data_IF_466999896781
#
_entry.id   IF_466999896781
#
_cell.length_a   1.000
_cell.length_b   1.000
_cell.length_c   1.000
_cell.angle_alpha   90.00
_cell.angle_beta   90.00
_cell.angle_gamma   90.00
#
_symmetry.space_group_name_H-M   'P 1'
#
loop_
_entity.id
_entity.type
_entity.pdbx_description
1 polymer ?
2 non-polymer ?
3 water ?
#
# COMPACT_ATOMS: atom_id res chain seq x y z
N UNK A 2 21.93 -13.68 13.15
CA UNK A 2 21.48 -12.28 13.43
C UNK A 2 20.65 -11.77 12.26
N UNK A 3 19.64 -10.90 12.51
CA UNK A 3 18.66 -10.53 11.47
C UNK A 3 19.25 -9.88 10.22
N UNK A 4 18.69 -10.18 9.04
CA UNK A 4 19.22 -9.72 7.76
C UNK A 4 18.16 -8.88 7.06
N UNK A 5 18.48 -7.63 6.70
CA UNK A 5 17.66 -6.82 5.81
C UNK A 5 18.37 -6.76 4.47
N UNK A 6 17.66 -7.19 3.40
CA UNK A 6 18.19 -7.12 2.04
C UNK A 6 17.46 -6.05 1.23
N UNK A 7 18.21 -5.29 0.41
CA UNK A 7 17.63 -4.32 -0.52
C UNK A 7 18.65 -3.89 -1.57
N UNK A 8 18.16 -3.16 -2.58
CA UNK A 8 19.04 -2.45 -3.49
C UNK A 8 19.87 -1.38 -2.76
N UNK A 9 20.95 -0.92 -3.41
CA UNK A 9 21.72 0.24 -2.98
C UNK A 9 21.02 1.50 -3.49
N UNK A 10 19.84 1.77 -2.93
CA UNK A 10 19.06 2.99 -3.24
C UNK A 10 18.30 3.33 -1.96
N UNK A 11 17.86 4.57 -1.77
CA UNK A 11 17.03 4.88 -0.59
C UNK A 11 15.69 4.17 -0.79
N UNK A 12 15.01 4.44 -1.91
CA UNK A 12 13.75 3.76 -2.26
C UNK A 12 12.83 3.39 -1.12
N UNK A 13 12.41 2.12 -1.06
CA UNK A 13 11.40 1.68 -0.11
C UNK A 13 12.08 1.21 1.16
N UNK A 14 13.38 0.89 1.07
CA UNK A 14 14.11 0.38 2.21
C UNK A 14 14.40 1.43 3.28
N UNK A 15 14.40 2.73 2.95
CA UNK A 15 14.99 3.69 3.87
C UNK A 15 14.14 3.82 5.14
N UNK A 16 12.80 3.94 5.04
CA UNK A 16 11.94 3.97 6.23
C UNK A 16 12.23 2.83 7.20
N UNK A 17 12.54 1.63 6.66
CA UNK A 17 12.85 0.46 7.47
C UNK A 17 14.18 0.67 8.20
N UNK A 18 15.18 1.10 7.44
CA UNK A 18 16.51 1.37 7.95
C UNK A 18 16.49 2.48 9.00
N UNK A 19 15.62 3.50 8.81
CA UNK A 19 15.53 4.57 9.79
C UNK A 19 14.99 4.01 11.11
N UNK A 20 14.00 3.11 11.02
CA UNK A 20 13.39 2.55 12.21
C UNK A 20 14.40 1.69 12.98
N UNK A 21 15.14 0.83 12.25
CA UNK A 21 16.17 -0.01 12.86
C UNK A 21 17.24 0.84 13.58
N UNK A 22 17.65 1.95 12.95
CA UNK A 22 18.61 2.86 13.55
C UNK A 22 18.07 3.44 14.86
N UNK A 23 16.84 3.99 14.81
CA UNK A 23 16.23 4.66 15.94
C UNK A 23 16.09 3.69 17.11
N UNK A 24 15.65 2.46 16.80
CA UNK A 24 15.42 1.43 17.82
C UNK A 24 16.73 0.82 18.35
N UNK A 25 17.82 0.93 17.58
CA UNK A 25 19.10 0.41 18.00
C UNK A 25 19.27 -1.08 17.72
N UNK A 26 18.32 -1.72 16.99
CA UNK A 26 18.33 -3.15 16.77
C UNK A 26 19.49 -3.58 15.86
N UNK A 27 20.21 -4.65 16.27
CA UNK A 27 21.30 -5.15 15.46
C UNK A 27 20.72 -5.87 14.25
N UNK A 28 21.28 -5.56 13.06
CA UNK A 28 20.93 -6.24 11.83
C UNK A 28 22.08 -6.21 10.83
N UNK A 29 22.22 -7.28 10.04
CA UNK A 29 23.11 -7.34 8.88
C UNK A 29 22.39 -6.70 7.70
N UNK A 30 23.00 -5.71 7.05
CA UNK A 30 22.44 -5.08 5.86
C UNK A 30 23.05 -5.79 4.66
N UNK A 31 22.19 -6.34 3.79
CA UNK A 31 22.61 -7.09 2.62
C UNK A 31 22.17 -6.31 1.38
N UNK A 32 23.14 -5.73 0.65
CA UNK A 32 22.85 -4.77 -0.40
C UNK A 32 23.18 -5.38 -1.76
N UNK A 33 22.19 -5.33 -2.65
CA UNK A 33 22.37 -5.89 -4.00
C UNK A 33 22.64 -4.74 -4.95
N UNK A 34 23.66 -4.87 -5.81
CA UNK A 34 24.05 -3.76 -6.70
C UNK A 34 23.58 -4.06 -8.13
N UNK A 35 23.14 -3.02 -8.85
CA UNK A 35 22.77 -3.22 -10.28
C UNK A 35 24.07 -3.44 -11.07
N UNK A 36 23.95 -3.93 -12.30
CA UNK A 36 25.14 -4.18 -13.15
C UNK A 36 25.63 -2.93 -13.84
N UNK A 37 26.49 -3.00 -14.89
CA UNK A 37 27.04 -1.79 -15.50
C UNK A 37 26.09 -1.18 -16.55
N UNK A 38 26.51 -0.08 -17.17
CA UNK A 38 25.71 0.58 -18.21
C UNK A 38 25.66 -0.09 -19.59
N UNK A 39 24.47 -0.31 -20.19
CA UNK A 39 23.16 -0.05 -19.62
C UNK A 39 22.49 -1.31 -19.06
N UNK A 40 23.27 -2.40 -18.99
CA UNK A 40 22.72 -3.68 -18.48
C UNK A 40 22.07 -3.44 -17.12
N UNK A 41 22.83 -2.92 -16.15
CA UNK A 41 22.29 -2.77 -14.78
C UNK A 41 21.57 -4.07 -14.43
N UNK A 42 22.20 -5.20 -14.76
CA UNK A 42 21.54 -6.52 -14.56
C UNK A 42 21.27 -6.75 -13.07
N UNK A 43 20.10 -7.32 -12.76
CA UNK A 43 19.75 -7.63 -11.35
C UNK A 43 20.40 -8.96 -10.98
N UNK A 44 21.43 -9.36 -11.73
CA UNK A 44 22.04 -10.69 -11.48
C UNK A 44 22.28 -10.91 -9.99
N UNK A 45 22.99 -9.99 -9.34
CA UNK A 45 23.33 -10.20 -7.90
C UNK A 45 22.07 -10.62 -7.16
N UNK A 46 20.92 -10.07 -7.55
CA UNK A 46 19.66 -10.38 -6.90
C UNK A 46 19.05 -11.65 -7.48
N UNK A 47 18.94 -11.73 -8.80
CA UNK A 47 18.24 -12.82 -9.47
C UNK A 47 18.89 -14.18 -9.20
N UNK A 48 20.19 -14.20 -8.94
CA UNK A 48 20.92 -15.43 -8.65
C UNK A 48 20.62 -15.96 -7.24
N UNK A 49 20.12 -15.10 -6.35
CA UNK A 49 19.83 -15.45 -4.96
C UNK A 49 18.33 -15.47 -4.69
N UNK A 50 17.56 -14.79 -5.55
CA UNK A 50 16.17 -14.49 -5.29
C UNK A 50 15.40 -15.72 -4.78
N UNK A 51 15.59 -16.87 -5.44
CA UNK A 51 14.81 -18.08 -5.18
C UNK A 51 15.54 -19.02 -4.20
N UNK A 52 16.64 -18.57 -3.57
CA UNK A 52 17.38 -19.42 -2.65
C UNK A 52 17.25 -18.96 -1.19
N UNK A 53 16.36 -18.00 -0.88
CA UNK A 53 16.30 -17.41 0.46
C UNK A 53 15.05 -17.90 1.22
N UNK A 54 14.24 -18.75 0.60
CA UNK A 54 13.10 -19.35 1.30
C UNK A 54 11.92 -18.39 1.39
N UNK A 55 11.91 -17.36 0.54
CA UNK A 55 10.86 -16.33 0.60
C UNK A 55 9.64 -16.82 -0.20
N UNK A 56 8.46 -16.56 0.37
CA UNK A 56 7.17 -16.91 -0.22
C UNK A 56 6.93 -16.08 -1.48
N UNK A 57 7.18 -14.77 -1.36
CA UNK A 57 6.99 -13.86 -2.50
C UNK A 57 8.32 -13.15 -2.73
N UNK A 58 9.34 -13.84 -3.28
CA UNK A 58 10.66 -13.25 -3.43
C UNK A 58 10.59 -11.83 -4.01
N UNK A 59 11.06 -10.83 -3.25
CA UNK A 59 11.09 -9.44 -3.75
C UNK A 59 12.06 -8.63 -2.87
N UNK A 60 12.47 -7.45 -3.35
CA UNK A 60 13.34 -6.56 -2.53
C UNK A 60 12.53 -5.32 -2.15
N UNK A 61 12.32 -5.02 -0.86
CA UNK A 61 13.22 -5.48 0.21
C UNK A 61 12.79 -6.81 0.87
N UNK A 62 13.70 -7.42 1.63
CA UNK A 62 13.35 -8.66 2.37
C UNK A 62 13.94 -8.57 3.79
N UNK A 63 13.35 -9.30 4.74
CA UNK A 63 13.88 -9.31 6.13
C UNK A 63 13.89 -10.75 6.66
N UNK A 64 15.01 -11.18 7.22
CA UNK A 64 15.14 -12.59 7.71
C UNK A 64 15.68 -12.60 9.14
N UNK A 65 15.07 -13.39 10.02
CA UNK A 65 15.58 -13.55 11.42
C UNK A 65 15.34 -15.00 11.82
N UNK A 66 16.29 -15.89 11.53
CA UNK A 66 16.11 -17.35 11.82
C UNK A 66 15.77 -17.55 13.29
N UNK A 67 16.42 -16.82 14.19
CA UNK A 67 16.21 -17.01 15.64
C UNK A 67 14.71 -16.84 15.94
N UNK A 68 14.04 -15.94 15.23
CA UNK A 68 12.61 -15.65 15.51
C UNK A 68 11.73 -16.45 14.54
N UNK A 69 12.32 -17.04 13.50
CA UNK A 69 11.55 -17.83 12.53
C UNK A 69 10.85 -16.91 11.55
N UNK A 70 11.50 -15.82 11.19
CA UNK A 70 10.83 -14.81 10.32
C UNK A 70 11.56 -14.71 8.98
N UNK A 71 10.85 -14.94 7.88
CA UNK A 71 11.41 -14.75 6.52
C UNK A 71 10.33 -13.94 5.81
N UNK A 72 10.52 -12.64 5.68
CA UNK A 72 9.40 -11.80 5.17
C UNK A 72 9.76 -10.98 3.94
N UNK A 73 8.72 -10.51 3.24
CA UNK A 73 8.90 -9.58 2.10
C UNK A 73 7.80 -8.54 2.29
N UNK A 74 7.63 -7.61 1.35
CA UNK A 74 6.58 -6.56 1.42
C UNK A 74 7.01 -5.47 2.43
N UNK A 75 7.38 -4.29 1.93
CA UNK A 75 7.89 -3.19 2.80
C UNK A 75 6.92 -2.87 3.94
N UNK A 76 5.64 -2.66 3.63
CA UNK A 76 4.65 -2.26 4.68
C UNK A 76 4.58 -3.36 5.74
N UNK A 77 4.58 -4.62 5.32
CA UNK A 77 4.50 -5.74 6.28
C UNK A 77 5.77 -5.78 7.12
N UNK A 78 6.92 -5.50 6.51
CA UNK A 78 8.18 -5.58 7.23
C UNK A 78 8.23 -4.48 8.28
N UNK A 79 7.86 -3.26 7.91
CA UNK A 79 7.94 -2.17 8.86
C UNK A 79 6.87 -2.33 9.96
N UNK A 80 5.70 -2.89 9.62
CA UNK A 80 4.71 -3.10 10.67
C UNK A 80 5.22 -4.14 11.67
N UNK A 81 5.97 -5.14 11.18
CA UNK A 81 6.51 -6.19 12.03
C UNK A 81 7.52 -5.63 13.05
N UNK A 82 8.49 -4.85 12.54
CA UNK A 82 9.52 -4.21 13.34
C UNK A 82 8.90 -3.20 14.31
N UNK A 83 7.85 -2.48 13.86
CA UNK A 83 7.14 -1.54 14.73
C UNK A 83 6.48 -2.25 15.91
N UNK A 84 5.76 -3.37 15.65
CA UNK A 84 5.09 -4.11 16.72
C UNK A 84 6.12 -4.61 17.71
N UNK A 85 7.25 -5.10 17.17
CA UNK A 85 8.33 -5.63 17.98
C UNK A 85 8.95 -4.55 18.88
N UNK A 86 8.92 -3.27 18.44
CA UNK A 86 9.62 -2.21 19.20
C UNK A 86 8.66 -1.17 19.79
N UNK A 87 7.36 -1.40 19.72
CA UNK A 87 6.39 -0.49 20.37
C UNK A 87 6.12 0.78 19.58
N UNK A 88 6.51 0.80 18.30
CA UNK A 88 6.32 2.00 17.45
C UNK A 88 4.97 1.88 16.72
N UNK A 89 3.96 1.33 17.40
CA UNK A 89 2.63 1.15 16.78
C UNK A 89 1.57 1.81 17.69
N UNK A 90 0.31 1.81 17.26
CA UNK A 90 -0.76 2.44 18.04
C UNK A 90 -1.01 1.70 19.34
N UNK A 91 -1.35 2.43 20.39
CA UNK A 91 -1.66 1.81 21.71
C UNK A 91 -3.18 1.84 21.89
N UNK A 92 -3.89 2.45 20.95
CA UNK A 92 -5.37 2.54 21.01
C UNK A 92 -5.92 2.38 19.59
N UNK A 93 -7.19 2.03 19.46
CA UNK A 93 -7.78 1.98 18.10
C UNK A 93 -7.83 3.41 17.55
N UNK A 94 -8.07 4.40 18.40
CA UNK A 94 -8.02 5.77 17.89
C UNK A 94 -6.67 6.00 17.22
N UNK A 95 -5.55 5.65 17.89
CA UNK A 95 -4.24 5.89 17.32
C UNK A 95 -3.99 5.02 16.11
N UNK A 96 -4.45 3.77 16.16
CA UNK A 96 -4.16 2.83 15.08
C UNK A 96 -4.81 3.29 13.76
N UNK A 97 -6.06 3.80 13.86
CA UNK A 97 -6.78 4.38 12.73
C UNK A 97 -5.96 5.52 12.12
N UNK A 98 -5.57 6.50 12.94
CA UNK A 98 -4.75 7.62 12.50
C UNK A 98 -3.44 7.14 11.86
N UNK A 99 -2.72 6.23 12.51
CA UNK A 99 -1.44 5.74 11.98
C UNK A 99 -1.63 5.06 10.62
N UNK A 100 -2.67 4.25 10.48
CA UNK A 100 -2.83 3.44 9.27
C UNK A 100 -3.36 4.32 8.13
N UNK A 101 -4.16 5.34 8.43
CA UNK A 101 -4.54 6.28 7.37
C UNK A 101 -3.29 7.00 6.82
N UNK A 102 -2.41 7.46 7.71
CA UNK A 102 -1.17 8.15 7.35
C UNK A 102 -0.20 7.20 6.64
N UNK A 103 -0.14 5.95 7.13
CA UNK A 103 0.64 4.95 6.43
C UNK A 103 0.23 4.89 4.97
N UNK A 104 -1.08 4.87 4.73
CA UNK A 104 -1.62 4.64 3.39
C UNK A 104 -1.54 5.92 2.60
N UNK A 105 -1.76 7.06 3.27
CA UNK A 105 -1.56 8.34 2.61
C UNK A 105 -0.10 8.46 2.17
N UNK A 106 0.86 7.99 2.99
CA UNK A 106 2.27 8.02 2.61
C UNK A 106 2.52 7.18 1.34
N UNK A 107 2.06 5.92 1.33
CA UNK A 107 2.25 5.01 0.21
C UNK A 107 1.58 5.50 -1.06
N UNK A 108 0.44 6.18 -0.93
CA UNK A 108 -0.20 6.81 -2.07
C UNK A 108 0.74 7.81 -2.74
N UNK A 109 1.62 8.49 -1.99
CA UNK A 109 2.57 9.44 -2.56
C UNK A 109 3.75 8.72 -3.19
N UNK A 110 4.25 7.66 -2.54
CA UNK A 110 5.26 6.79 -3.09
C UNK A 110 4.77 6.22 -4.43
N UNK A 111 3.58 5.63 -4.45
CA UNK A 111 3.02 5.06 -5.70
C UNK A 111 3.00 6.12 -6.80
N UNK A 112 2.39 7.28 -6.54
CA UNK A 112 2.26 8.33 -7.60
C UNK A 112 3.64 8.79 -8.06
N UNK A 113 4.54 9.10 -7.13
CA UNK A 113 5.87 9.63 -7.51
C UNK A 113 6.61 8.61 -8.38
N UNK A 114 6.62 7.35 -7.97
CA UNK A 114 7.29 6.28 -8.76
C UNK A 114 6.83 6.36 -10.21
N UNK A 115 5.52 6.26 -10.44
CA UNK A 115 4.95 6.31 -11.82
C UNK A 115 5.64 7.44 -12.59
N UNK A 116 5.70 8.63 -12.00
CA UNK A 116 6.30 9.80 -12.70
C UNK A 116 7.81 9.62 -12.84
N UNK A 117 8.50 9.29 -11.75
CA UNK A 117 9.98 9.21 -11.78
C UNK A 117 10.48 8.04 -12.63
N UNK A 118 9.80 6.89 -12.61
CA UNK A 118 10.29 5.69 -13.34
C UNK A 118 9.79 5.69 -14.78
N UNK A 119 8.95 6.65 -15.16
CA UNK A 119 8.41 6.73 -16.54
C UNK A 119 9.54 7.02 -17.54
N UNK A 120 9.44 6.50 -18.76
CA UNK A 120 10.52 6.67 -19.77
C UNK A 120 10.07 7.65 -20.86
N UNK A 121 8.85 7.49 -21.37
CA UNK A 121 8.34 8.37 -22.47
C UNK A 121 8.44 9.83 -22.02
N UNK A 122 9.08 10.68 -22.84
CA UNK A 122 9.24 12.10 -22.48
C UNK A 122 7.86 12.76 -22.37
N UNK A 123 6.95 12.41 -23.28
CA UNK A 123 5.58 13.00 -23.27
C UNK A 123 4.86 12.55 -22.00
N UNK A 124 4.86 11.24 -21.74
CA UNK A 124 4.13 10.70 -20.55
C UNK A 124 4.73 11.30 -19.28
N UNK A 125 6.06 11.33 -19.17
CA UNK A 125 6.72 11.84 -17.94
C UNK A 125 6.23 13.26 -17.66
N UNK A 126 6.25 14.13 -18.69
CA UNK A 126 5.81 15.54 -18.50
C UNK A 126 4.33 15.55 -18.12
N UNK A 127 3.50 14.76 -18.81
CA UNK A 127 2.06 14.71 -18.50
C UNK A 127 1.88 14.27 -17.03
N UNK A 128 2.63 13.27 -16.61
CA UNK A 128 2.56 12.80 -15.20
C UNK A 128 3.05 13.92 -14.27
N UNK A 129 4.20 14.51 -14.59
CA UNK A 129 4.76 15.58 -13.71
C UNK A 129 3.77 16.73 -13.62
N UNK A 130 3.29 17.22 -14.77
CA UNK A 130 2.34 18.33 -14.75
C UNK A 130 1.17 18.00 -13.82
N UNK A 131 0.85 16.71 -13.70
CA UNK A 131 -0.31 16.24 -12.95
C UNK A 131 0.04 16.04 -11.47
N UNK A 132 1.29 15.64 -11.18
CA UNK A 132 1.80 15.54 -9.82
C UNK A 132 1.75 16.91 -9.14
N UNK A 133 2.10 17.95 -9.89
CA UNK A 133 2.20 19.30 -9.36
C UNK A 133 0.83 19.87 -9.00
N UNK A 134 -0.23 19.39 -9.66
CA UNK A 134 -1.60 19.82 -9.36
C UNK A 134 -2.12 19.13 -8.10
N UNK A 135 -1.61 17.92 -7.79
CA UNK A 135 -2.17 17.08 -6.74
C UNK A 135 -1.41 17.25 -5.44
N UNK A 136 -0.07 17.27 -5.50
CA UNK A 136 0.75 17.23 -4.30
C UNK A 136 0.48 18.40 -3.36
N UNK A 137 0.21 19.64 -3.82
CA UNK A 137 -0.05 20.75 -2.90
C UNK A 137 -1.15 20.46 -1.89
N UNK A 138 -2.22 19.81 -2.36
CA UNK A 138 -3.39 19.48 -1.55
C UNK A 138 -3.10 18.33 -0.59
N UNK A 139 -2.22 17.42 -1.03
CA UNK A 139 -1.77 16.29 -0.22
C UNK A 139 -0.88 16.77 0.91
N UNK A 140 0.00 17.75 0.65
CA UNK A 140 0.87 18.29 1.67
C UNK A 140 0.08 19.15 2.66
N UNK A 141 -0.91 19.90 2.17
CA UNK A 141 -1.82 20.62 3.05
C UNK A 141 -2.54 19.63 3.96
N UNK A 142 -3.04 18.52 3.41
CA UNK A 142 -3.70 17.49 4.21
C UNK A 142 -2.85 17.00 5.38
N UNK A 143 -1.57 16.70 5.09
CA UNK A 143 -0.60 16.25 6.07
C UNK A 143 -0.30 17.35 7.08
N UNK A 144 -0.11 18.59 6.61
CA UNK A 144 0.16 19.68 7.53
C UNK A 144 -1.01 19.84 8.50
N UNK A 145 -2.25 19.83 7.96
CA UNK A 145 -3.46 19.98 8.77
C UNK A 145 -3.56 18.84 9.79
N UNK A 146 -3.07 17.66 9.41
CA UNK A 146 -3.18 16.50 10.27
C UNK A 146 -2.15 16.58 11.41
N UNK A 147 -0.90 16.86 11.08
CA UNK A 147 0.18 17.04 12.06
C UNK A 147 -0.18 18.14 13.04
N UNK A 148 -0.88 19.18 12.59
CA UNK A 148 -1.19 20.32 13.45
C UNK A 148 0.06 20.89 14.11
N UNK A 149 -0.02 21.07 15.43
CA UNK A 149 1.11 21.59 16.22
C UNK A 149 1.90 20.44 16.86
N UNK A 150 1.64 19.21 16.44
CA UNK A 150 2.22 18.02 17.07
C UNK A 150 3.73 17.91 16.76
N UNK A 151 4.46 17.29 17.70
CA UNK A 151 5.83 16.91 17.45
C UNK A 151 5.91 15.90 16.30
N UNK A 152 5.18 14.80 16.46
CA UNK A 152 5.17 13.74 15.47
C UNK A 152 3.72 13.50 15.06
N UNK A 153 3.51 12.64 14.08
CA UNK A 153 2.25 12.59 13.35
C UNK A 153 1.11 12.12 14.27
N UNK A 154 1.41 11.50 15.42
CA UNK A 154 0.37 11.04 16.35
C UNK A 154 0.47 11.80 17.69
N UNK A 155 1.33 12.82 17.79
CA UNK A 155 1.52 13.58 19.02
C UNK A 155 2.98 13.57 19.47
N UNK A 156 3.23 13.38 20.77
CA UNK A 156 4.58 13.42 21.32
C UNK A 156 5.33 12.09 21.14
N UNK A 157 4.70 11.07 20.53
CA UNK A 157 5.28 9.74 20.47
C UNK A 157 5.51 9.34 19.01
N UNK A 158 6.75 8.93 18.73
CA UNK A 158 7.16 8.51 17.41
C UNK A 158 6.57 7.12 17.16
N UNK A 159 6.04 6.94 15.95
CA UNK A 159 5.49 5.70 15.45
C UNK A 159 6.10 5.45 14.06
N UNK A 160 5.99 4.22 13.58
CA UNK A 160 6.74 3.79 12.39
C UNK A 160 6.44 4.67 11.20
N UNK A 161 5.29 5.31 11.24
CA UNK A 161 4.74 6.01 10.09
C UNK A 161 5.45 7.35 9.93
N UNK A 162 6.14 7.82 11.00
CA UNK A 162 6.96 9.02 10.95
C UNK A 162 8.18 8.81 10.04
N UNK A 163 8.80 7.62 10.14
CA UNK A 163 9.96 7.30 9.31
C UNK A 163 9.53 7.17 7.86
N UNK A 164 8.33 6.58 7.61
CA UNK A 164 7.81 6.46 6.25
C UNK A 164 7.63 7.85 5.65
N UNK A 165 6.98 8.72 6.43
CA UNK A 165 6.63 10.08 6.01
C UNK A 165 7.90 10.89 5.77
N UNK A 166 8.86 10.74 6.68
CA UNK A 166 10.15 11.38 6.48
C UNK A 166 10.68 11.07 5.08
N UNK A 167 10.90 9.79 4.77
CA UNK A 167 11.56 9.42 3.52
C UNK A 167 10.83 10.02 2.32
N UNK A 168 9.50 9.90 2.29
CA UNK A 168 8.79 10.21 1.05
C UNK A 168 8.74 11.73 0.87
N UNK A 169 8.55 12.48 1.98
CA UNK A 169 8.59 13.96 1.94
C UNK A 169 9.97 14.48 1.52
N UNK A 170 11.04 13.82 1.96
CA UNK A 170 12.38 14.17 1.49
C UNK A 170 12.47 13.98 -0.02
N UNK A 171 12.00 12.84 -0.52
CA UNK A 171 12.07 12.52 -1.94
C UNK A 171 11.39 13.64 -2.71
N UNK A 172 10.23 14.09 -2.21
CA UNK A 172 9.46 15.15 -2.86
C UNK A 172 10.20 16.47 -2.75
N UNK A 173 10.72 16.78 -1.55
CA UNK A 173 11.48 18.04 -1.35
C UNK A 173 12.62 18.10 -2.37
N UNK A 174 13.42 17.03 -2.47
CA UNK A 174 14.59 17.01 -3.38
C UNK A 174 14.13 17.04 -4.84
N UNK A 175 12.84 16.79 -5.07
CA UNK A 175 12.29 16.78 -6.46
C UNK A 175 11.78 18.17 -6.80
N UNK A 176 11.16 18.85 -5.81
CA UNK A 176 10.59 20.19 -6.06
C UNK A 176 10.35 20.88 -4.71
N UNK A 177 11.37 21.57 -4.21
CA UNK A 177 11.26 22.24 -2.88
C UNK A 177 10.12 23.27 -2.93
N UNK A 178 9.85 23.82 -4.11
CA UNK A 178 8.82 24.89 -4.22
C UNK A 178 7.53 24.42 -3.55
N UNK A 179 7.33 23.11 -3.45
CA UNK A 179 6.05 22.60 -2.89
C UNK A 179 6.01 22.83 -1.39
N UNK A 180 7.17 23.04 -0.76
CA UNK A 180 7.23 23.19 0.71
C UNK A 180 7.48 24.66 1.06
N UNK A 181 7.51 25.52 0.05
CA UNK A 181 7.80 26.96 0.28
C UNK A 181 6.84 27.51 1.35
N UNK A 182 5.61 27.01 1.38
CA UNK A 182 4.63 27.46 2.40
C UNK A 182 4.29 26.30 3.35
N UNK A 183 5.18 25.31 3.45
CA UNK A 183 4.93 24.13 4.33
C UNK A 183 6.00 24.08 5.42
N UNK A 184 6.04 25.10 6.27
CA UNK A 184 7.06 25.17 7.34
C UNK A 184 6.81 24.03 8.34
N UNK A 185 5.55 23.85 8.75
CA UNK A 185 5.22 22.74 9.69
C UNK A 185 5.92 21.47 9.23
N UNK A 186 5.81 21.14 7.95
CA UNK A 186 6.40 19.88 7.43
C UNK A 186 7.92 19.98 7.41
N UNK A 187 8.47 21.15 7.06
CA UNK A 187 9.94 21.35 7.00
C UNK A 187 10.50 21.25 8.43
N UNK A 188 9.80 21.82 9.41
CA UNK A 188 10.24 21.70 10.82
C UNK A 188 10.10 20.23 11.24
N UNK A 189 9.07 19.55 10.74
CA UNK A 189 8.86 18.12 11.05
C UNK A 189 10.05 17.32 10.54
N UNK A 190 10.46 17.58 9.28
CA UNK A 190 11.60 16.86 8.73
C UNK A 190 12.83 17.14 9.57
N UNK A 191 13.01 18.39 10.03
CA UNK A 191 14.11 18.77 10.88
C UNK A 191 14.02 18.03 12.23
N UNK A 192 12.81 17.97 12.85
CA UNK A 192 12.66 17.24 14.12
C UNK A 192 13.18 15.80 13.96
N UNK A 193 12.81 15.13 12.86
CA UNK A 193 13.19 13.74 12.63
C UNK A 193 14.72 13.66 12.39
N UNK A 194 15.26 14.50 11.49
CA UNK A 194 16.68 14.54 11.17
C UNK A 194 17.56 14.79 12.39
N UNK A 195 16.99 15.37 13.46
CA UNK A 195 17.78 15.69 14.62
C UNK A 195 17.56 14.67 15.74
N UNK A 196 16.86 13.56 15.48
CA UNK A 196 16.83 12.44 16.41
C UNK A 196 18.25 11.85 16.45
N UNK A 197 18.81 11.51 17.63
CA UNK A 197 20.24 11.19 17.74
C UNK A 197 20.69 10.14 16.74
N UNK A 198 19.89 9.06 16.55
CA UNK A 198 20.32 7.92 15.75
C UNK A 198 20.09 8.16 14.27
N UNK A 199 19.11 9.00 13.94
CA UNK A 199 18.82 9.39 12.56
C UNK A 199 19.92 10.34 12.07
N UNK A 200 20.30 11.28 12.93
CA UNK A 200 21.42 12.19 12.57
C UNK A 200 22.65 11.35 12.24
N UNK A 201 22.96 10.38 13.09
CA UNK A 201 24.13 9.50 12.87
C UNK A 201 23.96 8.77 11.52
N UNK A 202 22.77 8.27 11.24
CA UNK A 202 22.53 7.51 9.97
C UNK A 202 22.73 8.42 8.78
N UNK A 203 22.16 9.63 8.82
CA UNK A 203 22.24 10.54 7.66
C UNK A 203 23.65 11.13 7.57
N UNK A 204 24.45 11.00 8.63
CA UNK A 204 25.83 11.47 8.58
C UNK A 204 26.80 10.31 8.39
N UNK A 205 26.32 9.13 7.99
CA UNK A 205 27.20 8.01 7.71
C UNK A 205 28.05 8.38 6.48
N UNK A 206 29.18 7.69 6.32
CA UNK A 206 29.89 7.70 5.04
C UNK A 206 29.04 6.96 4.01
N UNK A 207 28.32 5.90 4.44
CA UNK A 207 27.48 5.08 3.58
C UNK A 207 26.36 5.91 2.96
N UNK A 208 25.81 6.87 3.72
CA UNK A 208 24.61 7.60 3.25
C UNK A 208 24.87 8.41 1.97
N UNK A 209 23.83 8.52 1.15
CA UNK A 209 23.93 9.35 -0.08
C UNK A 209 22.51 9.78 -0.44
N UNK A 210 22.18 11.06 -0.25
CA UNK A 210 20.81 11.57 -0.55
C UNK A 210 20.41 11.09 -1.95
N UNK A 211 21.38 10.81 -2.81
CA UNK A 211 21.11 10.14 -4.11
C UNK A 211 22.08 8.95 -4.21
N UNK A 212 21.68 7.81 -4.79
CA UNK A 212 20.45 7.71 -5.57
C UNK A 212 19.20 7.39 -4.73
N UNK A 213 18.03 7.88 -5.15
CA UNK A 213 16.76 7.57 -4.44
C UNK A 213 16.08 6.42 -5.17
N UNK A 214 15.92 6.55 -6.49
CA UNK A 214 15.28 5.48 -7.30
C UNK A 214 16.36 4.69 -8.05
N UNK A 215 15.95 3.82 -8.97
CA UNK A 215 16.92 2.99 -9.73
C UNK A 215 17.39 3.65 -11.00
N UNK A 216 18.41 3.10 -11.69
CA UNK A 216 18.95 3.70 -12.91
C UNK A 216 17.86 3.87 -13.97
N UNK A 217 16.97 2.89 -14.10
CA UNK A 217 15.91 2.94 -15.15
C UNK A 217 15.09 4.22 -14.99
N UNK A 218 14.89 4.68 -13.75
CA UNK A 218 14.04 5.86 -13.50
C UNK A 218 14.70 7.14 -14.03
N UNK A 219 13.89 8.16 -14.34
CA UNK A 219 14.45 9.47 -14.75
C UNK A 219 14.95 10.19 -13.50
N UNK A 220 14.11 10.27 -12.45
CA UNK A 220 14.50 10.99 -11.22
C UNK A 220 15.05 10.02 -10.17
N UNK A 221 16.10 10.43 -9.44
CA UNK A 221 16.66 9.60 -8.37
C UNK A 221 17.61 8.54 -8.90
N UNK A 222 17.99 8.63 -10.16
CA UNK A 222 18.93 7.67 -10.77
C UNK A 222 20.26 7.67 -10.04
N UNK A 223 20.78 8.85 -9.70
CA UNK A 223 22.06 8.98 -8.94
C UNK A 223 22.35 10.45 -8.67
N UNK B 2 -26.59 5.05 11.74
CA UNK B 2 -25.93 3.84 11.19
C UNK B 2 -24.66 4.24 10.44
N UNK B 3 -23.63 3.37 10.40
CA UNK B 3 -22.41 3.64 9.63
C UNK B 3 -22.65 3.88 8.14
N UNK B 4 -21.83 4.76 7.53
CA UNK B 4 -21.93 5.09 6.12
C UNK B 4 -20.63 4.69 5.42
N UNK B 5 -20.76 3.89 4.35
CA UNK B 5 -19.68 3.67 3.38
C UNK B 5 -19.97 4.46 2.12
N UNK B 6 -19.03 5.36 1.74
CA UNK B 6 -19.15 6.12 0.50
C UNK B 6 -18.15 5.65 -0.55
N UNK B 7 -18.61 5.59 -1.81
CA UNK B 7 -17.77 5.22 -2.95
C UNK B 7 -18.47 5.56 -4.27
N UNK B 8 -17.71 5.44 -5.37
CA UNK B 8 -18.28 5.49 -6.72
C UNK B 8 -19.22 4.30 -6.94
N UNK B 9 -20.06 4.40 -7.98
CA UNK B 9 -20.85 3.27 -8.48
C UNK B 9 -19.99 2.42 -9.40
N UNK B 10 -18.99 1.76 -8.79
CA UNK B 10 -18.07 0.85 -9.51
C UNK B 10 -17.69 -0.21 -8.46
N UNK B 11 -17.13 -1.34 -8.87
CA UNK B 11 -16.65 -2.30 -7.84
C UNK B 11 -15.36 -1.72 -7.25
N UNK B 12 -14.38 -1.42 -8.11
CA UNK B 12 -13.12 -0.79 -7.67
C UNK B 12 -12.58 -1.18 -6.31
N UNK B 13 -12.28 -0.20 -5.46
CA UNK B 13 -11.63 -0.43 -4.19
C UNK B 13 -12.66 -0.66 -3.09
N UNK B 14 -13.92 -0.25 -3.33
CA UNK B 14 -14.98 -0.41 -2.35
C UNK B 14 -15.39 -1.86 -2.08
N UNK B 15 -15.22 -2.75 -3.08
CA UNK B 15 -15.88 -4.03 -3.03
C UNK B 15 -15.35 -4.90 -1.89
N UNK B 16 -14.03 -5.05 -1.71
CA UNK B 16 -13.51 -5.86 -0.59
C UNK B 16 -14.13 -5.47 0.76
N UNK B 17 -14.37 -4.17 0.95
CA UNK B 17 -14.98 -3.65 2.17
C UNK B 17 -16.43 -4.12 2.25
N UNK B 18 -17.17 -3.96 1.16
CA UNK B 18 -18.55 -4.37 1.07
C UNK B 18 -18.71 -5.88 1.23
N UNK B 19 -17.76 -6.67 0.72
CA UNK B 19 -17.79 -8.11 0.94
C UNK B 19 -17.62 -8.43 2.44
N UNK B 20 -16.73 -7.69 3.13
CA UNK B 20 -16.50 -7.93 4.55
C UNK B 20 -17.75 -7.60 5.38
N UNK B 21 -18.39 -6.47 5.08
CA UNK B 21 -19.61 -6.05 5.74
C UNK B 21 -20.72 -7.09 5.53
N UNK B 22 -20.82 -7.64 4.31
CA UNK B 22 -21.79 -8.69 4.01
C UNK B 22 -21.55 -9.92 4.89
N UNK B 23 -20.30 -10.43 4.89
CA UNK B 23 -19.95 -11.64 5.64
C UNK B 23 -20.25 -11.48 7.14
N UNK B 24 -19.95 -10.29 7.68
CA UNK B 24 -20.08 -10.00 9.11
C UNK B 24 -21.52 -9.62 9.49
N UNK B 25 -22.34 -9.28 8.49
CA UNK B 25 -23.74 -8.96 8.72
C UNK B 25 -23.95 -7.52 9.21
N UNK B 26 -22.93 -6.65 9.08
CA UNK B 26 -22.97 -5.32 9.68
C UNK B 26 -23.93 -4.41 8.90
N UNK B 27 -24.82 -3.70 9.60
CA UNK B 27 -25.67 -2.77 8.91
C UNK B 27 -24.85 -1.53 8.60
N UNK B 28 -25.01 -1.05 7.36
CA UNK B 28 -24.39 0.15 6.86
C UNK B 28 -25.23 0.77 5.75
N UNK B 29 -25.12 2.09 5.63
CA UNK B 29 -25.77 2.77 4.50
C UNK B 29 -24.69 2.96 3.43
N UNK B 30 -25.02 2.73 2.17
CA UNK B 30 -24.05 2.91 1.07
C UNK B 30 -24.31 4.25 0.39
N UNK B 31 -23.33 5.17 0.44
CA UNK B 31 -23.48 6.47 -0.26
C UNK B 31 -22.74 6.35 -1.59
N UNK B 32 -23.49 6.32 -2.69
CA UNK B 32 -22.85 6.09 -4.01
C UNK B 32 -22.79 7.40 -4.76
N UNK B 33 -21.62 7.71 -5.30
CA UNK B 33 -21.45 8.96 -6.06
C UNK B 33 -21.37 8.56 -7.53
N UNK B 34 -22.13 9.26 -8.38
CA UNK B 34 -22.18 8.86 -9.81
C UNK B 34 -21.39 9.88 -10.62
N UNK B 35 -20.81 9.41 -11.73
CA UNK B 35 -20.01 10.29 -12.60
C UNK B 35 -20.95 11.10 -13.50
N UNK B 36 -20.37 11.95 -14.34
CA UNK B 36 -21.19 12.79 -15.25
C UNK B 36 -21.36 12.13 -16.61
N UNK B 37 -22.05 12.79 -17.56
CA UNK B 37 -22.31 12.18 -18.87
C UNK B 37 -21.06 12.17 -19.75
N UNK B 38 -21.14 11.46 -20.88
CA UNK B 38 -19.99 11.41 -21.84
C UNK B 38 -19.83 12.79 -22.49
N UNK B 39 -18.61 13.17 -22.93
CA UNK B 39 -17.38 12.62 -22.37
C UNK B 39 -16.95 13.42 -21.12
N UNK B 40 -17.88 14.19 -20.56
CA UNK B 40 -17.57 15.00 -19.36
C UNK B 40 -17.11 14.08 -18.23
N UNK B 41 -17.94 13.12 -17.84
CA UNK B 41 -17.60 12.22 -16.72
C UNK B 41 -17.23 13.08 -15.50
N UNK B 42 -18.04 14.09 -15.20
CA UNK B 42 -17.73 15.02 -14.09
C UNK B 42 -17.82 14.26 -12.75
N UNK B 43 -17.01 14.67 -11.78
CA UNK B 43 -17.04 14.03 -10.44
C UNK B 43 -17.66 15.03 -9.46
N UNK B 44 -18.46 15.96 -9.97
CA UNK B 44 -19.09 17.00 -9.12
C UNK B 44 -19.81 16.37 -7.92
N UNK B 45 -20.61 15.32 -8.16
CA UNK B 45 -21.40 14.72 -7.07
C UNK B 45 -20.46 14.52 -5.88
N UNK B 46 -19.19 14.23 -6.17
CA UNK B 46 -18.21 13.98 -5.14
C UNK B 46 -17.48 15.27 -4.79
N UNK B 47 -16.99 16.00 -5.79
CA UNK B 47 -16.16 17.16 -5.56
C UNK B 47 -16.87 18.26 -4.79
N UNK B 48 -18.21 18.32 -4.92
CA UNK B 48 -19.03 19.31 -4.25
C UNK B 48 -19.18 19.00 -2.76
N UNK B 49 -18.92 17.75 -2.34
CA UNK B 49 -19.04 17.30 -0.96
C UNK B 49 -17.66 17.00 -0.35
N UNK B 50 -16.68 16.73 -1.21
CA UNK B 50 -15.42 16.08 -0.83
C UNK B 50 -14.85 16.66 0.46
N UNK B 51 -14.78 18.00 0.53
CA UNK B 51 -14.10 18.68 1.60
C UNK B 51 -15.02 19.04 2.76
N UNK B 52 -16.28 18.59 2.72
CA UNK B 52 -17.26 19.01 3.71
C UNK B 52 -17.72 17.85 4.59
N UNK B 53 -17.00 16.71 4.61
CA UNK B 53 -17.45 15.53 5.35
C UNK B 53 -16.62 15.31 6.62
N UNK B 54 -15.70 16.22 6.93
CA UNK B 54 -14.88 16.13 8.13
C UNK B 54 -13.75 15.11 7.99
N UNK B 55 -13.44 14.74 6.75
CA UNK B 55 -12.40 13.71 6.49
C UNK B 55 -11.01 14.36 6.54
N UNK B 56 -10.07 13.74 7.26
CA UNK B 56 -8.70 14.28 7.38
C UNK B 56 -8.00 14.21 6.02
N UNK B 57 -8.19 13.10 5.31
CA UNK B 57 -7.60 12.94 3.96
C UNK B 57 -8.74 12.66 2.98
N UNK B 58 -9.53 13.68 2.58
CA UNK B 58 -10.72 13.46 1.74
C UNK B 58 -10.45 12.54 0.54
N UNK B 59 -11.25 11.49 0.39
CA UNK B 59 -11.03 10.51 -0.71
C UNK B 59 -12.10 9.40 -0.69
N UNK B 60 -12.26 8.69 -1.81
CA UNK B 60 -13.16 7.56 -1.94
C UNK B 60 -12.33 6.27 -2.04
N UNK B 61 -12.63 5.22 -1.26
CA UNK B 61 -13.77 5.21 -0.34
C UNK B 61 -13.54 5.93 0.99
N UNK B 62 -14.66 6.30 1.63
CA UNK B 62 -14.66 6.78 3.01
C UNK B 62 -15.63 5.93 3.82
N UNK B 63 -15.45 5.95 5.16
CA UNK B 63 -16.29 5.23 6.08
C UNK B 63 -16.51 6.08 7.33
N UNK B 64 -17.78 6.35 7.63
CA UNK B 64 -18.17 7.20 8.73
C UNK B 64 -19.09 6.43 9.68
N UNK B 65 -18.83 6.56 10.98
CA UNK B 65 -19.68 5.98 12.00
C UNK B 65 -19.76 6.96 13.17
N UNK B 66 -20.82 7.79 13.15
CA UNK B 66 -21.02 8.83 14.15
C UNK B 66 -20.99 8.21 15.56
N UNK B 67 -21.64 7.05 15.73
CA UNK B 67 -21.83 6.45 17.05
C UNK B 67 -20.48 6.16 17.71
N UNK B 68 -19.54 5.65 16.90
CA UNK B 68 -18.23 5.24 17.39
C UNK B 68 -17.21 6.38 17.30
N UNK B 69 -17.58 7.47 16.62
CA UNK B 69 -16.68 8.61 16.44
C UNK B 69 -15.55 8.33 15.44
N UNK B 70 -15.93 7.67 14.34
CA UNK B 70 -14.92 7.25 13.32
C UNK B 70 -15.22 7.90 11.97
N UNK B 71 -14.33 8.77 11.48
CA UNK B 71 -14.46 9.32 10.10
C UNK B 71 -13.18 8.90 9.41
N UNK B 72 -13.25 7.94 8.49
CA UNK B 72 -11.98 7.37 7.93
C UNK B 72 -11.94 7.34 6.41
N UNK B 73 -10.72 7.34 5.86
CA UNK B 73 -10.52 7.16 4.40
C UNK B 73 -9.42 6.11 4.32
N UNK B 74 -8.91 5.80 3.12
CA UNK B 74 -7.85 4.78 2.93
C UNK B 74 -8.46 3.38 3.02
N UNK B 75 -8.57 2.68 1.90
CA UNK B 75 -9.20 1.33 1.82
C UNK B 75 -8.58 0.34 2.80
N UNK B 76 -7.25 0.22 2.80
CA UNK B 76 -6.57 -0.78 3.66
C UNK B 76 -6.84 -0.45 5.13
N UNK B 77 -6.85 0.84 5.47
CA UNK B 77 -7.10 1.27 6.86
C UNK B 77 -8.55 1.02 7.20
N UNK B 78 -9.46 1.26 6.25
CA UNK B 78 -10.87 0.98 6.53
C UNK B 78 -11.10 -0.53 6.76
N UNK B 79 -10.56 -1.38 5.89
CA UNK B 79 -10.83 -2.80 6.01
C UNK B 79 -10.08 -3.37 7.21
N UNK B 80 -8.91 -2.81 7.57
CA UNK B 80 -8.22 -3.29 8.77
C UNK B 80 -9.05 -2.96 10.01
N UNK B 81 -9.74 -1.80 9.97
CA UNK B 81 -10.52 -1.35 11.12
C UNK B 81 -11.72 -2.29 11.36
N UNK B 82 -12.43 -2.60 10.27
CA UNK B 82 -13.63 -3.47 10.38
C UNK B 82 -13.19 -4.90 10.73
N UNK B 83 -12.03 -5.33 10.22
CA UNK B 83 -11.52 -6.68 10.50
C UNK B 83 -11.27 -6.85 12.00
N UNK B 84 -10.63 -5.87 12.63
CA UNK B 84 -10.32 -5.94 14.09
C UNK B 84 -11.62 -5.86 14.88
N UNK B 85 -12.62 -5.18 14.33
CA UNK B 85 -13.94 -5.06 15.01
C UNK B 85 -14.69 -6.38 14.90
N UNK B 86 -14.34 -7.22 13.92
CA UNK B 86 -15.10 -8.48 13.70
C UNK B 86 -14.17 -9.69 13.81
N UNK B 87 -12.96 -9.50 14.36
CA UNK B 87 -12.03 -10.62 14.58
C UNK B 87 -11.59 -11.30 13.29
N UNK B 88 -11.41 -10.56 12.21
CA UNK B 88 -10.98 -11.13 10.91
C UNK B 88 -9.50 -10.83 10.72
N UNK B 89 -8.74 -10.83 11.81
CA UNK B 89 -7.28 -10.50 11.76
C UNK B 89 -6.50 -11.68 12.33
N UNK B 90 -5.17 -11.59 12.36
CA UNK B 90 -4.34 -12.67 12.93
C UNK B 90 -4.48 -12.78 14.42
N UNK B 91 -4.30 -13.97 14.96
CA UNK B 91 -4.39 -14.19 16.42
C UNK B 91 -2.96 -14.38 16.92
N UNK B 92 -2.02 -14.40 15.99
CA UNK B 92 -0.58 -14.54 16.32
C UNK B 92 0.21 -13.64 15.38
N UNK B 93 1.39 -13.20 15.81
CA UNK B 93 2.22 -12.42 14.86
C UNK B 93 2.56 -13.34 13.70
N UNK B 94 2.75 -14.64 13.96
CA UNK B 94 3.01 -15.51 12.82
C UNK B 94 1.89 -15.32 11.78
N UNK B 95 0.61 -15.33 12.21
CA UNK B 95 -0.50 -15.19 11.26
C UNK B 95 -0.50 -13.79 10.65
N UNK B 96 -0.24 -12.80 11.49
CA UNK B 96 -0.35 -11.42 11.06
C UNK B 96 0.68 -11.10 9.96
N UNK B 97 1.90 -11.64 10.10
CA UNK B 97 2.95 -11.57 9.07
C UNK B 97 2.41 -12.08 7.73
N UNK B 98 1.92 -13.31 7.71
CA UNK B 98 1.35 -13.91 6.51
C UNK B 98 0.21 -13.06 5.93
N UNK B 99 -0.73 -12.63 6.77
CA UNK B 99 -1.85 -11.81 6.34
C UNK B 99 -1.39 -10.50 5.68
N UNK B 100 -0.39 -9.84 6.28
CA UNK B 100 0.03 -8.53 5.83
C UNK B 100 0.90 -8.64 4.58
N UNK B 101 1.67 -9.73 4.44
CA UNK B 101 2.36 -9.99 3.19
C UNK B 101 1.36 -10.13 2.03
N UNK B 102 0.28 -10.91 2.26
CA UNK B 102 -0.73 -11.16 1.26
C UNK B 102 -1.55 -9.89 1.00
N UNK B 103 -1.82 -9.12 2.06
CA UNK B 103 -2.48 -7.84 1.86
C UNK B 103 -1.71 -7.03 0.83
N UNK B 104 -0.38 -7.00 0.98
CA UNK B 104 0.46 -6.12 0.18
C UNK B 104 0.67 -6.73 -1.19
N UNK B 105 0.81 -8.05 -1.23
CA UNK B 105 0.84 -8.76 -2.50
C UNK B 105 -0.46 -8.48 -3.29
N UNK B 106 -1.63 -8.45 -2.62
CA UNK B 106 -2.88 -8.15 -3.30
C UNK B 106 -2.87 -6.75 -3.92
N UNK B 107 -2.51 -5.73 -3.13
CA UNK B 107 -2.46 -4.34 -3.59
C UNK B 107 -1.43 -4.14 -4.71
N UNK B 108 -0.35 -4.91 -4.70
CA UNK B 108 0.62 -4.85 -5.77
C UNK B 108 -0.04 -5.21 -7.12
N UNK B 109 -1.08 -6.06 -7.10
CA UNK B 109 -1.78 -6.44 -8.33
C UNK B 109 -2.78 -5.35 -8.73
N UNK B 110 -3.47 -4.78 -7.73
CA UNK B 110 -4.35 -3.63 -7.93
C UNK B 110 -3.55 -2.50 -8.57
N UNK B 111 -2.39 -2.14 -7.97
CA UNK B 111 -1.57 -1.01 -8.40
C UNK B 111 -1.12 -1.16 -9.86
N UNK B 112 -0.71 -2.38 -10.27
CA UNK B 112 -0.20 -2.60 -11.62
C UNK B 112 -1.26 -3.24 -12.51
N UNK B 113 -2.54 -3.08 -12.12
CA UNK B 113 -3.68 -3.29 -12.99
C UNK B 113 -4.34 -1.96 -13.32
N UNK B 114 -4.40 -1.04 -12.34
CA UNK B 114 -4.92 0.30 -12.59
C UNK B 114 -3.86 1.16 -13.31
N UNK B 115 -2.63 0.63 -13.49
CA UNK B 115 -1.63 1.25 -14.34
C UNK B 115 -1.85 0.84 -15.81
N UNK B 116 -2.54 -0.29 -16.03
CA UNK B 116 -2.82 -0.81 -17.36
C UNK B 116 -4.22 -0.40 -17.83
N UNK B 117 -5.22 -0.48 -16.93
CA UNK B 117 -6.62 -0.33 -17.28
C UNK B 117 -6.99 1.15 -17.39
N UNK B 118 -6.37 2.01 -16.56
CA UNK B 118 -6.53 3.46 -16.66
C UNK B 118 -5.44 4.03 -17.57
N UNK B 125 -2.61 1.59 -24.53
CA UNK B 125 -2.00 0.64 -23.57
C UNK B 125 -1.79 -0.72 -24.25
N UNK B 126 -1.29 -0.71 -25.49
CA UNK B 126 -0.88 -1.91 -26.19
C UNK B 126 0.37 -2.52 -25.52
N UNK B 127 1.34 -1.65 -25.20
CA UNK B 127 2.62 -2.05 -24.65
C UNK B 127 2.48 -2.44 -23.18
N UNK B 128 1.43 -1.94 -22.50
CA UNK B 128 1.20 -2.20 -21.09
C UNK B 128 0.54 -3.56 -20.90
N UNK B 129 -0.52 -3.83 -21.68
CA UNK B 129 -1.28 -5.07 -21.59
C UNK B 129 -0.39 -6.25 -21.96
N UNK B 130 0.60 -6.01 -22.84
CA UNK B 130 1.62 -7.00 -23.20
C UNK B 130 2.50 -7.32 -22.00
N UNK B 131 2.69 -6.30 -21.13
CA UNK B 131 3.63 -6.39 -20.02
C UNK B 131 2.96 -7.00 -18.79
N UNK B 132 1.65 -6.74 -18.61
CA UNK B 132 0.88 -7.33 -17.52
C UNK B 132 0.86 -8.86 -17.70
N UNK B 133 0.72 -9.30 -18.95
CA UNK B 133 0.58 -10.71 -19.30
C UNK B 133 1.86 -11.49 -18.98
N UNK B 134 3.01 -10.83 -19.04
CA UNK B 134 4.28 -11.48 -18.77
C UNK B 134 4.52 -11.60 -17.26
N UNK B 135 3.93 -10.70 -16.46
CA UNK B 135 4.26 -10.59 -15.04
C UNK B 135 3.24 -11.36 -14.18
N UNK B 136 1.95 -11.20 -14.49
CA UNK B 136 0.90 -11.72 -13.63
C UNK B 136 0.99 -13.22 -13.45
N UNK B 137 1.33 -14.04 -14.47
CA UNK B 137 1.38 -15.49 -14.30
C UNK B 137 2.28 -15.92 -13.15
N UNK B 138 3.43 -15.25 -12.98
CA UNK B 138 4.40 -15.58 -11.94
C UNK B 138 3.92 -15.17 -10.54
N UNK B 139 3.18 -14.05 -10.50
CA UNK B 139 2.55 -13.56 -9.28
C UNK B 139 1.42 -14.49 -8.84
N UNK B 140 0.62 -15.01 -9.78
CA UNK B 140 -0.47 -15.93 -9.47
C UNK B 140 0.07 -17.31 -9.08
N UNK B 141 1.14 -17.76 -9.71
CA UNK B 141 1.81 -18.98 -9.27
C UNK B 141 2.30 -18.82 -7.82
N UNK B 142 2.90 -17.66 -7.50
CA UNK B 142 3.35 -17.39 -6.16
C UNK B 142 2.24 -17.53 -5.11
N UNK B 143 1.07 -16.95 -5.43
CA UNK B 143 -0.10 -16.98 -4.55
C UNK B 143 -0.65 -18.41 -4.47
N UNK B 144 -0.71 -19.13 -5.61
CA UNK B 144 -1.14 -20.52 -5.57
C UNK B 144 -0.25 -21.32 -4.63
N UNK B 145 1.07 -21.18 -4.76
CA UNK B 145 2.03 -21.89 -3.92
C UNK B 145 1.84 -21.49 -2.44
N UNK B 146 1.43 -20.25 -2.18
CA UNK B 146 1.21 -19.81 -0.81
C UNK B 146 -0.06 -20.43 -0.21
N UNK B 147 -1.18 -20.35 -0.93
CA UNK B 147 -2.43 -20.96 -0.52
C UNK B 147 -2.25 -22.45 -0.25
N UNK B 148 -1.40 -23.11 -1.05
CA UNK B 148 -1.26 -24.56 -0.96
C UNK B 148 -2.63 -25.27 -0.98
N UNK B 149 -2.84 -26.16 0.00
CA UNK B 149 -4.07 -26.94 0.09
C UNK B 149 -5.06 -26.30 1.08
N UNK B 150 -4.79 -25.05 1.47
CA UNK B 150 -5.58 -24.37 2.47
C UNK B 150 -6.95 -23.98 1.91
N UNK B 151 -7.93 -23.88 2.80
CA UNK B 151 -9.26 -23.41 2.36
C UNK B 151 -9.12 -21.91 2.09
N UNK B 152 -8.52 -21.20 3.05
CA UNK B 152 -8.33 -19.74 2.92
C UNK B 152 -6.83 -19.43 2.88
N UNK B 153 -6.44 -18.25 2.41
CA UNK B 153 -5.00 -17.93 2.20
C UNK B 153 -4.18 -18.17 3.47
N UNK B 154 -4.76 -17.97 4.65
CA UNK B 154 -3.95 -18.12 5.90
C UNK B 154 -4.28 -19.47 6.54
N UNK B 155 -5.30 -20.15 6.05
CA UNK B 155 -5.62 -21.49 6.58
C UNK B 155 -7.10 -21.79 6.62
N UNK B 156 -7.58 -22.34 7.73
CA UNK B 156 -9.00 -22.73 7.84
C UNK B 156 -9.87 -21.53 8.19
N UNK B 157 -9.26 -20.47 8.74
CA UNK B 157 -10.06 -19.29 9.19
C UNK B 157 -10.00 -18.23 8.09
N UNK B 158 -11.15 -17.60 7.81
CA UNK B 158 -11.19 -16.52 6.79
C UNK B 158 -10.76 -15.22 7.47
N UNK B 159 -9.94 -14.44 6.79
CA UNK B 159 -9.48 -13.15 7.30
C UNK B 159 -9.76 -12.09 6.22
N UNK B 160 -9.65 -10.81 6.59
CA UNK B 160 -10.01 -9.70 5.70
C UNK B 160 -9.30 -9.79 4.36
N UNK B 161 -8.18 -10.48 4.34
CA UNK B 161 -7.29 -10.43 3.20
C UNK B 161 -7.85 -11.32 2.08
N UNK B 162 -8.74 -12.25 2.46
CA UNK B 162 -9.41 -13.13 1.52
C UNK B 162 -10.37 -12.32 0.66
N UNK B 163 -11.09 -11.36 1.25
CA UNK B 163 -11.99 -10.48 0.52
C UNK B 163 -11.23 -9.58 -0.46
N UNK B 164 -10.08 -9.04 -0.04
CA UNK B 164 -9.26 -8.22 -0.91
C UNK B 164 -8.80 -9.02 -2.12
N UNK B 165 -8.28 -10.23 -1.85
CA UNK B 165 -7.74 -11.11 -2.86
C UNK B 165 -8.87 -11.54 -3.80
N UNK B 166 -10.03 -11.89 -3.23
CA UNK B 166 -11.17 -12.24 -4.06
C UNK B 166 -11.39 -11.16 -5.12
N UNK B 167 -11.64 -9.92 -4.71
CA UNK B 167 -12.01 -8.87 -5.64
C UNK B 167 -10.98 -8.72 -6.76
N UNK B 168 -9.69 -8.67 -6.41
CA UNK B 168 -8.69 -8.32 -7.41
C UNK B 168 -8.50 -9.48 -8.37
N UNK B 169 -8.52 -10.74 -7.88
CA UNK B 169 -8.41 -11.93 -8.72
C UNK B 169 -9.60 -12.05 -9.67
N UNK B 170 -10.80 -11.68 -9.19
CA UNK B 170 -11.95 -11.61 -10.07
C UNK B 170 -11.70 -10.63 -11.21
N UNK B 171 -11.22 -9.43 -10.88
CA UNK B 171 -10.98 -8.38 -11.85
C UNK B 171 -10.06 -8.94 -12.94
N UNK B 172 -9.01 -9.65 -12.51
CA UNK B 172 -8.02 -10.22 -13.42
C UNK B 172 -8.66 -11.34 -14.23
N UNK B 173 -9.38 -12.25 -13.55
CA UNK B 173 -10.06 -13.36 -14.26
C UNK B 173 -10.95 -12.78 -15.38
N UNK B 174 -11.76 -11.78 -15.04
CA UNK B 174 -12.64 -11.15 -16.05
C UNK B 174 -11.79 -10.54 -17.16
N UNK B 175 -10.57 -10.10 -16.83
CA UNK B 175 -9.69 -9.44 -17.83
C UNK B 175 -9.13 -10.50 -18.78
N UNK B 176 -8.60 -11.59 -18.23
CA UNK B 176 -7.98 -12.65 -19.06
C UNK B 176 -7.84 -13.93 -18.22
N UNK B 177 -8.79 -14.86 -18.34
CA UNK B 177 -8.77 -16.10 -17.53
C UNK B 177 -7.52 -16.94 -17.86
N UNK B 178 -6.99 -16.80 -19.08
CA UNK B 178 -5.84 -17.63 -19.50
C UNK B 178 -4.72 -17.53 -18.47
N UNK B 179 -4.65 -16.41 -17.74
CA UNK B 179 -3.53 -16.20 -16.79
C UNK B 179 -3.61 -17.24 -15.67
N UNK B 180 -4.82 -17.68 -15.30
CA UNK B 180 -4.97 -18.59 -14.15
C UNK B 180 -4.70 -20.04 -14.57
N UNK B 181 -4.43 -20.26 -15.87
CA UNK B 181 -4.23 -21.64 -16.37
C UNK B 181 -3.15 -22.34 -15.55
N UNK B 182 -2.13 -21.58 -15.10
CA UNK B 182 -1.00 -22.18 -14.34
C UNK B 182 -1.29 -22.10 -12.84
N UNK B 183 -2.49 -21.62 -12.46
CA UNK B 183 -2.86 -21.50 -11.03
C UNK B 183 -4.33 -21.86 -10.85
N UNK B 184 -4.70 -23.12 -11.07
CA UNK B 184 -6.12 -23.54 -10.97
C UNK B 184 -6.64 -23.43 -9.54
N UNK B 185 -5.79 -23.68 -8.54
CA UNK B 185 -6.24 -23.69 -7.13
C UNK B 185 -7.02 -22.40 -6.83
N UNK B 186 -6.59 -21.29 -7.42
CA UNK B 186 -7.24 -19.98 -7.14
C UNK B 186 -8.71 -20.04 -7.58
N UNK B 187 -8.98 -20.65 -8.72
CA UNK B 187 -10.37 -20.73 -9.24
C UNK B 187 -11.22 -21.46 -8.20
N UNK B 188 -10.67 -22.49 -7.58
CA UNK B 188 -11.40 -23.22 -6.51
C UNK B 188 -11.53 -22.27 -5.32
N UNK B 189 -10.48 -21.48 -5.05
CA UNK B 189 -10.51 -20.50 -3.94
C UNK B 189 -11.60 -19.46 -4.21
N UNK B 190 -11.66 -18.97 -5.45
CA UNK B 190 -12.66 -17.93 -5.79
C UNK B 190 -14.05 -18.53 -5.62
N UNK B 191 -14.20 -19.80 -5.96
CA UNK B 191 -15.51 -20.49 -5.83
C UNK B 191 -15.78 -20.74 -4.34
N UNK B 192 -14.78 -21.19 -3.59
CA UNK B 192 -15.02 -21.36 -2.16
C UNK B 192 -15.62 -20.07 -1.57
N UNK B 193 -15.07 -18.91 -1.95
CA UNK B 193 -15.53 -17.63 -1.42
C UNK B 193 -16.92 -17.29 -1.95
N UNK B 194 -17.15 -17.44 -3.27
CA UNK B 194 -18.45 -17.22 -3.89
C UNK B 194 -19.55 -18.08 -3.28
N UNK B 195 -19.18 -19.17 -2.59
CA UNK B 195 -20.15 -20.10 -2.03
C UNK B 195 -20.41 -19.80 -0.55
N UNK B 196 -19.75 -18.78 0.01
CA UNK B 196 -20.05 -18.37 1.37
C UNK B 196 -21.45 -17.76 1.41
N UNK B 197 -22.29 -18.09 2.41
CA UNK B 197 -23.72 -17.78 2.34
C UNK B 197 -24.02 -16.31 2.07
N UNK B 198 -23.29 -15.39 2.75
CA UNK B 198 -23.58 -13.96 2.66
C UNK B 198 -22.97 -13.35 1.41
N UNK B 199 -21.88 -13.96 0.91
CA UNK B 199 -21.26 -13.50 -0.34
C UNK B 199 -22.17 -13.87 -1.51
N UNK B 200 -22.68 -15.12 -1.52
CA UNK B 200 -23.63 -15.52 -2.53
C UNK B 200 -24.81 -14.57 -2.56
N UNK B 201 -25.34 -14.21 -1.38
CA UNK B 201 -26.50 -13.32 -1.30
C UNK B 201 -26.09 -11.92 -1.81
N UNK B 202 -24.84 -11.48 -1.52
CA UNK B 202 -24.35 -10.20 -2.02
C UNK B 202 -24.18 -10.20 -3.55
N UNK B 203 -23.59 -11.27 -4.09
CA UNK B 203 -23.30 -11.41 -5.52
C UNK B 203 -24.56 -11.67 -6.34
N UNK B 204 -25.67 -12.06 -5.69
CA UNK B 204 -26.95 -12.30 -6.35
C UNK B 204 -27.92 -11.13 -6.14
N UNK B 205 -27.45 -10.00 -5.61
CA UNK B 205 -28.31 -8.84 -5.43
C UNK B 205 -28.79 -8.35 -6.78
N UNK B 206 -29.89 -7.58 -6.81
CA UNK B 206 -30.21 -6.78 -7.99
C UNK B 206 -29.18 -5.67 -8.15
N UNK B 207 -28.69 -5.14 -7.04
CA UNK B 207 -27.72 -4.02 -7.09
C UNK B 207 -26.39 -4.50 -7.66
N UNK B 208 -26.10 -5.80 -7.54
CA UNK B 208 -24.76 -6.28 -7.96
C UNK B 208 -24.61 -6.19 -9.49
N UNK B 209 -23.49 -5.63 -9.93
CA UNK B 209 -23.20 -5.52 -11.38
C UNK B 209 -21.70 -5.76 -11.57
N UNK B 210 -21.31 -6.93 -12.08
CA UNK B 210 -19.87 -7.26 -12.25
C UNK B 210 -19.18 -6.12 -12.99
N UNK B 211 -19.92 -5.40 -13.84
CA UNK B 211 -19.35 -4.21 -14.54
C UNK B 211 -20.26 -3.02 -14.26
N UNK B 212 -19.72 -1.83 -13.91
CA UNK B 212 -18.31 -1.51 -14.16
C UNK B 212 -17.39 -1.78 -12.97
N UNK B 213 -16.10 -1.98 -13.24
CA UNK B 213 -15.09 -2.19 -12.15
C UNK B 213 -14.31 -0.89 -11.97
N UNK B 214 -14.02 -0.20 -13.08
CA UNK B 214 -13.30 1.07 -13.02
C UNK B 214 -14.11 2.13 -13.76
N UNK B 215 -13.70 3.41 -13.61
CA UNK B 215 -14.44 4.51 -14.20
C UNK B 215 -14.19 4.65 -15.70
N UNK B 216 -14.87 5.57 -16.41
CA UNK B 216 -14.49 5.93 -17.78
C UNK B 216 -13.24 6.83 -17.83
X LIG C 1 5.30 -4.58 -2.64
X LIG C 1 6.77 -4.83 -2.70
X LIG C 1 7.43 -4.28 -1.44
X LIG C 1 8.19 -5.05 -0.82
X LIG C 1 7.15 -3.11 -1.11
X LIG C 1 7.37 -4.18 -3.95
X LIG C 1 8.89 -4.27 -3.97
X LIG C 1 9.52 -3.70 -5.21
X LIG C 1 8.85 -3.24 -6.13
X LIG C 1 10.86 -3.74 -5.26
X LIG C 1 11.62 -3.22 -6.38
X LIG C 1 12.48 -4.26 -7.09
X LIG C 1 13.26 -3.90 -7.97
X LIG C 1 12.47 -2.02 -5.97
X LIG C 1 11.60 -0.43 -6.05
X LIG C 1 12.31 -5.53 -6.73
X LIG C 1 11.69 -6.47 -7.62
X LIG C 1 12.59 -7.65 -7.94
X LIG C 1 13.66 -7.40 -8.53
X LIG C 1 12.21 -8.79 -7.59
X LIG D 1 -5.14 5.65 -0.98
X LIG D 1 -6.58 5.69 -1.35
X LIG D 1 -7.26 4.37 -0.97
X LIG D 1 -8.31 4.44 -0.31
X LIG D 1 -6.70 3.32 -1.32
X LIG D 1 -6.76 5.96 -2.84
X LIG D 1 -8.22 6.10 -3.24
X LIG D 1 -8.45 6.44 -4.70
X LIG D 1 -7.53 6.54 -5.50
X LIG D 1 -9.72 6.66 -5.05
X LIG D 1 -10.13 7.00 -6.39
X LIG D 1 -10.82 8.35 -6.50
X LIG D 1 -11.32 8.70 -7.58
X LIG D 1 -11.01 5.92 -7.00
X LIG D 1 -10.15 4.38 -7.41
X LIG D 1 -10.84 9.12 -5.42
X LIG D 1 -11.49 10.40 -5.39
X LIG D 1 -10.51 11.56 -5.19
X LIG D 1 -9.30 11.27 -5.13
X LIG D 1 -10.98 12.70 -5.11
#
# INVERSE_FOLDING_TARGET
>A
MAPILGYWKLRGLGEPIRLLLAHTGQEYEMKEYSFGPEPDYDKSEWLDEKFNLGLDFPNLPYYIDEEEGVKMTQTVAIIRYLARKHGLVGESDEETIKIEMVEQQAIELIFTCTRTWYCRDDDLFDKLKEEMMTILPGKLIGLAKFLGENQYIIGDRITYVDFMLYSILDYIRLFEESLFDEASSLKDYLTRIESLPEIEKYLSSDDFKRFPITGPMAKFGGSSE
>B
MAPILGYWKLRGLGEPIRLLLAHTGQEYEMKEYSFGPEPDYDKSEWLDEKFNLGLDFPNLPYYIDEEEGVKMTQTVAIIRYLARKHGLVGESDEETIKIEMVEQQAIELIFTCTRTWYCRDDDLFDKLKEEMMTILPGKLIGLAKFLGENQYIIGDRITYVDFMLYSILDYIRLFEESLFDEASSLKDYLTRIESLPEIEKYLSSDDFKRFPITGPMAKFGGSSE
>C hetero
1 GSH N1 CA1 C1 O11 O12 CB1 CG1 CD1 OE1 N2 CA2 C2 O2 CB2 SG2 N3 CA3 C3 O31 O32
>D hetero
1 GSH N1 CA1 C1 O11 O12 CB1 CG1 CD1 OE1 N2 CA2 C2 O2 CB2 SG2 N3 CA3 C3 O31 O32
#
